data_IF_598398824932
#
_entry.id   IF_598398824932
#
_cell.length_a   1.000
_cell.length_b   1.000
_cell.length_c   1.000
_cell.angle_alpha   90.00
_cell.angle_beta   90.00
_cell.angle_gamma   90.00
#
_symmetry.space_group_name_H-M   'P 1'
#
loop_
_entity.id
_entity.type
_entity.pdbx_description
1 polymer ?
#
# COMPACT_ATOMS: atom_id res chain seq x y z
N UNK A 1 -8.13 -13.22 -14.13
CA UNK A 1 -6.99 -14.26 -14.02
C UNK A 1 -5.81 -13.65 -13.82
N UNK A 2 -5.32 -14.08 -12.54
CA UNK A 2 -4.01 -13.47 -12.21
C UNK A 2 -2.54 -13.21 -13.46
N UNK A 3 -2.14 -12.45 -13.71
CA UNK A 3 -1.24 -11.55 -15.12
C UNK A 3 0.11 -12.46 -14.20
N UNK A 4 0.95 -12.73 -15.86
CA UNK A 4 2.63 -13.19 -15.30
C UNK A 4 3.12 -12.74 -14.29
N UNK A 5 3.53 -13.15 -14.05
CA UNK A 5 4.63 -12.93 -12.83
C UNK A 5 5.78 -11.66 -13.10
N UNK A 6 6.20 -10.70 -12.86
CA UNK A 6 6.71 -9.67 -13.49
C UNK A 6 7.90 -9.57 -12.22
N UNK A 7 7.69 -9.34 -11.06
CA UNK A 7 8.40 -9.75 -10.06
C UNK A 7 8.77 -10.77 -9.13
N UNK A 8 9.80 -11.62 -8.80
CA UNK A 8 9.23 -13.01 -8.39
C UNK A 8 10.62 -12.84 -7.09
N UNK A 9 10.09 -13.01 -5.89
CA UNK A 9 11.01 -12.81 -4.61
C UNK A 9 11.13 -13.96 -3.63
N UNK A 10 12.43 -14.80 -4.15
CA UNK A 10 12.56 -16.46 -3.40
C UNK A 10 13.76 -16.21 -2.46
N UNK A 11 12.91 -16.27 -0.94
CA UNK A 11 14.04 -16.46 0.52
C UNK A 11 15.16 -15.85 0.47
N UNK A 12 14.34 -14.10 0.09
CA UNK A 12 15.02 -13.43 0.34
C UNK A 12 16.20 -12.81 1.40
N UNK A 13 16.96 -13.03 1.78
CA UNK A 13 17.05 -12.42 3.20
C UNK A 13 18.61 -11.34 3.21
N UNK A 14 18.49 -10.04 4.02
CA UNK A 14 19.37 -9.25 4.42
C UNK A 14 19.80 -8.94 5.20
N UNK A 15 20.86 -8.93 5.44
CA UNK A 15 21.50 -8.38 6.90
C UNK A 15 22.68 -7.44 6.66
N UNK A 16 22.84 -6.47 7.63
CA UNK A 16 23.46 -5.67 7.78
C UNK A 16 24.58 -5.73 8.73
N UNK A 17 25.88 -5.27 8.72
CA UNK A 17 26.89 -5.57 9.35
C UNK A 17 27.66 -6.44 9.69
N UNK A 18 28.43 -7.16 10.85
CA UNK A 18 29.28 -8.25 10.82
C UNK A 18 29.39 -8.92 12.41
N UNK A 19 29.73 -9.96 12.15
CA UNK A 19 29.73 -10.42 14.04
C UNK A 19 28.52 -10.48 15.04
N UNK A 20 29.25 -9.20 16.03
CA UNK A 20 28.24 -9.00 17.30
C UNK A 20 26.92 -8.11 17.06
N UNK A 21 27.37 -7.02 15.77
CA UNK A 21 26.37 -5.90 15.56
C UNK A 21 25.67 -6.17 14.00
N UNK A 22 25.29 -7.75 14.02
CA UNK A 22 24.52 -7.93 12.52
C UNK A 22 23.11 -7.89 13.00
N UNK A 23 22.62 -7.27 12.28
CA UNK A 23 20.80 -6.80 11.94
C UNK A 23 20.33 -7.31 10.65
N UNK A 24 19.57 -8.48 11.19
CA UNK A 24 18.34 -8.45 10.29
C UNK A 24 17.45 -8.11 9.70
N UNK A 25 17.66 -7.61 8.64
CA UNK A 25 16.80 -6.56 8.03
C UNK A 25 15.49 -6.86 7.16
N UNK A 26 16.19 -8.17 6.68
CA UNK A 26 14.92 -8.99 5.70
C UNK A 26 14.99 -10.24 5.92
N UNK A 27 13.96 -10.91 6.20
CA UNK A 27 14.15 -12.68 6.51
C UNK A 27 13.14 -13.39 6.08
N UNK A 28 13.91 -14.17 4.56
CA UNK A 28 13.16 -15.06 4.46
C UNK A 28 11.50 -14.76 3.67
N UNK A 29 12.20 -13.57 2.69
CA UNK A 29 11.09 -12.67 2.16
C UNK A 29 10.84 -13.35 0.93
N UNK A 30 9.32 -14.31 0.67
CA UNK A 30 9.00 -14.71 -0.48
C UNK A 30 7.55 -13.86 -0.77
N UNK A 31 7.43 -13.12 -2.35
CA UNK A 31 6.48 -12.29 -2.71
C UNK A 31 6.65 -12.13 -4.35
N UNK A 32 5.74 -12.85 -4.65
CA UNK A 32 4.82 -12.55 -6.07
C UNK A 32 4.41 -11.58 -6.39
N UNK A 33 4.92 -10.45 -7.68
CA UNK A 33 3.68 -9.56 -8.00
C UNK A 33 3.54 -9.76 -9.67
N UNK A 34 2.72 -9.27 -9.96
CA UNK A 34 1.99 -9.76 -11.44
C UNK A 34 1.77 -8.59 -12.27
N UNK A 35 2.21 -9.08 -13.39
CA UNK A 35 2.26 -7.42 -14.65
C UNK A 35 0.91 -6.57 -14.76
N UNK A 36 1.20 -5.43 -14.21
CA UNK A 36 0.29 -4.54 -14.41
C UNK A 36 -0.53 -4.50 -12.97
N UNK A 37 -0.49 -4.45 -11.74
CA UNK A 37 -1.00 -5.05 -11.08
C UNK A 37 -0.51 -3.47 -10.07
N UNK A 38 -0.45 -2.69 -9.22
CA UNK A 38 -0.39 -1.92 -8.05
C UNK A 38 0.08 -2.73 -6.62
N UNK A 39 0.86 -2.89 -6.44
CA UNK A 39 1.39 -4.16 -5.20
C UNK A 39 1.98 -3.41 -4.28
N UNK A 40 1.45 -3.18 -2.94
CA UNK A 40 1.71 -2.54 -1.67
C UNK A 40 2.46 -3.21 -1.12
N UNK A 41 3.17 -2.51 -0.32
CA UNK A 41 4.35 -2.87 1.00
C UNK A 41 3.50 -1.96 1.92
N UNK A 42 3.97 -2.76 3.16
CA UNK A 42 3.20 -2.13 4.40
C UNK A 42 3.83 -2.13 5.61
N UNK A 43 3.75 -1.56 6.41
CA UNK A 43 4.22 -1.75 7.85
C UNK A 43 4.95 -0.70 8.90
N UNK A 44 5.46 -1.02 10.17
CA UNK A 44 5.61 0.00 10.93
C UNK A 44 7.31 0.72 10.61
N UNK A 45 7.83 1.68 11.10
CA UNK A 45 9.19 2.09 11.24
C UNK A 45 9.86 0.99 11.13
N UNK A 46 11.05 1.02 10.54
CA UNK A 46 11.80 -0.20 10.73
C UNK A 46 11.60 -1.82 10.42
N UNK A 47 10.50 -1.82 9.61
CA UNK A 47 10.04 -2.85 9.41
C UNK A 47 10.72 -3.83 7.85
N UNK A 48 11.22 -3.08 7.59
CA UNK A 48 12.32 -3.59 6.23
C UNK A 48 11.94 -2.87 4.74
N UNK A 49 11.07 -2.84 4.92
CA UNK A 49 10.04 -1.45 3.35
C UNK A 49 11.18 -1.47 2.35
N UNK A 50 11.87 -0.40 2.90
CA UNK A 50 13.21 0.28 1.82
C UNK A 50 13.80 -0.46 1.70
N UNK A 51 14.49 -1.33 2.54
CA UNK A 51 15.47 -2.41 2.04
C UNK A 51 14.89 -3.29 1.67
N UNK A 52 13.76 -4.01 1.32
CA UNK A 52 12.93 -4.71 0.13
C UNK A 52 13.22 -4.11 -1.29
N UNK A 53 12.69 -2.89 -1.22
CA UNK A 53 12.77 -2.32 -2.69
C UNK A 53 13.70 -1.70 -3.34
N UNK A 54 15.15 -1.78 -2.46
CA UNK A 54 16.54 -1.67 -2.53
C UNK A 54 17.10 -2.75 -3.19
N UNK A 55 16.55 -4.08 -2.48
CA UNK A 55 17.01 -5.49 -2.88
C UNK A 55 16.47 -5.68 -4.15
N UNK A 56 14.97 -5.38 -4.50
CA UNK A 56 14.48 -5.82 -6.02
C UNK A 56 15.12 -4.81 -7.19
N UNK A 57 16.13 -3.69 -6.71
CA UNK A 57 16.31 -2.97 -7.62
C UNK A 57 17.96 -3.23 -7.74
N UNK A 58 18.01 -4.45 -6.63
CA UNK A 58 19.55 -4.31 -6.65
C UNK A 58 20.58 -3.25 -6.71
N UNK A 59 19.74 -1.94 -5.67
CA UNK A 59 20.62 -1.26 -5.01
C UNK A 59 21.16 -1.36 -3.39
N UNK A 60 21.01 -2.28 -3.06
CA UNK A 60 21.72 -3.46 -2.04
C UNK A 60 21.09 -4.74 -2.50
N UNK A 61 22.44 -5.13 -2.22
CA UNK A 61 22.24 -7.03 -2.54
C UNK A 61 21.76 -7.59 -1.33
N UNK A 62 21.53 -8.49 -1.71
CA UNK A 62 20.87 -9.30 -0.62
C UNK A 62 22.16 -10.39 -0.10
N UNK A 63 21.81 -11.00 0.86
CA UNK A 63 22.65 -11.93 1.68
C UNK A 63 22.50 -13.26 1.06
N UNK A 64 20.95 -13.56 1.11
CA UNK A 64 20.69 -14.61 0.37
C UNK A 64 19.61 -14.72 -0.69
N UNK A 65 19.13 -15.75 -1.09
CA UNK A 65 17.79 -15.93 -1.80
C UNK A 65 17.71 -14.87 -3.81
N UNK A 66 16.97 -15.38 -4.00
CA UNK A 66 16.91 -14.48 -5.58
C UNK A 66 15.75 -13.59 -5.66
N UNK A 67 16.02 -12.74 -6.52
CA UNK A 67 15.22 -11.21 -6.99
C UNK A 67 15.54 -11.71 -8.59
N UNK A 68 13.95 -11.74 -9.11
CA UNK A 68 13.82 -11.70 -10.49
C UNK A 68 12.74 -10.65 -10.87
N UNK A 69 13.22 -9.83 -12.12
CA UNK A 69 12.07 -8.53 -12.77
C UNK A 69 12.56 -9.27 -14.19
N UNK A 70 11.03 -9.39 -14.81
CA UNK A 70 10.81 -9.12 -16.03
C UNK A 70 11.49 -10.39 -16.40
N UNK A 71 11.48 -11.63 -16.26
CA UNK A 71 12.35 -12.89 -16.58
C UNK A 71 13.79 -13.13 -16.10
N UNK A 72 14.12 -11.60 -15.57
CA UNK A 72 15.76 -11.90 -14.98
C UNK A 72 16.25 -12.20 -13.85
N UNK A 73 17.11 -12.63 -13.68
CA UNK A 73 17.51 -12.95 -12.44
C UNK A 73 18.42 -11.59 -11.96
N UNK A 74 18.16 -11.16 -11.28
CA UNK A 74 18.80 -9.37 -11.13
C UNK A 74 20.01 -9.97 -10.43
N UNK A 75 19.86 -11.17 -9.60
CA UNK A 75 20.77 -11.34 -7.87
C UNK A 75 22.17 -11.95 -8.95
N UNK A 76 21.75 -12.52 -9.88
CA UNK A 76 22.73 -13.26 -10.93
C UNK A 76 23.73 -12.16 -11.85
N UNK A 77 22.98 -10.92 -11.85
CA UNK A 77 24.06 -10.21 -13.31
C UNK A 77 25.17 -9.63 -12.78
N UNK A 78 25.91 -9.84 -13.88
CA UNK A 78 26.95 -8.74 -13.45
C UNK A 78 26.66 -7.25 -13.53
N UNK A 79 27.63 -6.53 -13.35
CA UNK A 79 27.66 -5.17 -13.41
C UNK A 79 26.88 -4.34 -14.17
N UNK A 80 27.77 -4.76 -15.56
CA UNK A 80 26.89 -4.33 -16.89
C UNK A 80 25.73 -4.38 -17.28
N UNK A 81 25.36 -6.28 -16.77
CA UNK A 81 23.80 -6.57 -17.31
C UNK A 81 22.88 -6.03 -16.13
N UNK A 82 23.28 -5.80 -15.27
CA UNK A 82 22.64 -4.98 -14.22
C UNK A 82 22.02 -3.60 -14.33
N UNK A 83 23.50 -2.53 -14.76
CA UNK A 83 22.48 -1.51 -15.71
C UNK A 83 21.57 -1.28 -16.99
N UNK A 84 21.69 -2.68 -17.42
CA UNK A 84 20.65 -2.47 -18.97
C UNK A 84 19.41 -2.99 -18.37
N UNK A 85 19.13 -4.13 -17.33
CA UNK A 85 17.89 -4.77 -16.57
C UNK A 85 17.31 -3.51 -15.86
N UNK A 86 18.12 -2.34 -14.79
CA UNK A 86 17.37 -1.05 -14.75
C UNK A 86 16.69 -0.28 -15.13
N UNK A 87 17.27 -0.30 -16.83
CA UNK A 87 16.34 0.36 -17.56
C UNK A 87 14.83 0.37 -17.58
N UNK A 88 14.98 -0.92 -17.33
CA UNK A 88 13.05 -1.83 -17.34
C UNK A 88 12.55 -1.17 -15.61
N UNK A 89 13.44 -0.94 -14.75
CA UNK A 89 12.89 -0.57 -13.79
C UNK A 89 13.16 0.77 -13.29
N UNK A 90 11.60 1.90 -13.00
CA UNK A 90 11.46 2.84 -12.77
C UNK A 90 12.05 3.19 -11.15
N UNK A 91 12.42 4.37 -10.75
CA UNK A 91 12.14 4.47 -8.81
C UNK A 91 11.93 6.24 -8.68
N UNK A 92 10.74 5.98 -7.79
CA UNK A 92 10.84 7.34 -7.22
C UNK A 92 10.86 6.93 -5.66
N UNK A 93 11.90 8.07 -4.94
CA UNK A 93 12.25 7.93 -3.83
C UNK A 93 11.33 8.91 -2.95
N UNK A 94 11.75 8.82 -2.03
CA UNK A 94 11.10 9.63 -1.18
C UNK A 94 11.53 10.76 -0.79
N UNK A 95 12.54 11.35 -1.05
CA UNK A 95 13.31 12.58 -1.20
C UNK A 95 13.15 12.83 -2.71
N UNK A 96 12.73 13.70 -3.84
CA UNK A 96 12.20 13.96 -4.93
C UNK A 96 13.71 13.50 -6.06
N UNK A 97 14.61 13.87 -5.17
CA UNK A 97 16.16 13.63 -6.14
C UNK A 97 16.33 14.30 -7.43
N UNK A 98 15.39 15.18 -7.49
CA UNK A 98 15.94 16.32 -8.82
C UNK A 98 17.42 16.87 -9.07
N UNK A 99 18.03 16.88 -9.79
CA UNK A 99 19.18 17.67 -10.22
C UNK A 99 18.64 18.76 -10.66
N UNK A 100 19.41 19.64 -8.98
CA UNK A 100 18.91 21.22 -8.73
C UNK A 100 19.17 21.94 -9.74
N UNK A 101 20.47 21.60 -10.30
CA UNK A 101 21.55 22.84 -11.40
C UNK A 101 20.43 22.92 -12.79
N UNK A 102 19.42 21.57 -12.82
CA UNK A 102 18.46 21.35 -14.36
C UNK A 102 17.34 21.97 -14.30
N UNK A 103 16.56 22.60 -15.28
CA UNK A 103 15.30 22.37 -15.71
C UNK A 103 14.18 21.68 -14.95
N UNK A 104 12.89 21.35 -14.82
CA UNK A 104 11.80 20.27 -15.17
C UNK A 104 12.19 19.56 -16.61
N UNK A 105 12.55 20.21 -17.46
CA UNK A 105 12.90 19.51 -18.77
C UNK A 105 13.88 18.77 -19.23
N UNK A 106 15.03 19.22 -18.86
CA UNK A 106 16.35 18.71 -18.31
C UNK A 106 16.43 17.70 -17.35
N UNK A 107 15.53 17.43 -16.22
CA UNK A 107 15.66 16.58 -15.30
C UNK A 107 15.42 15.23 -16.27
N UNK A 108 13.77 15.66 -16.63
CA UNK A 108 13.16 14.53 -18.07
C UNK A 108 14.30 13.57 -18.40
N UNK A 109 15.01 14.65 -19.29
CA UNK A 109 15.83 14.57 -20.27
C UNK A 109 16.98 13.45 -20.21
N UNK A 110 17.33 13.74 -18.91
CA UNK A 110 18.38 13.13 -18.33
C UNK A 110 18.67 11.55 -18.54
N UNK A 111 17.88 10.78 -17.92
CA UNK A 111 17.71 9.36 -18.12
C UNK A 111 18.01 8.96 -19.63
N UNK A 112 17.26 9.53 -20.74
CA UNK A 112 17.92 9.77 -22.04
C UNK A 112 18.70 10.36 -23.01
N UNK A 113 19.69 11.05 -21.95
CA UNK A 113 20.75 11.46 -22.30
C UNK A 113 21.64 9.80 -22.15
N UNK A 114 21.78 9.45 -20.96
CA UNK A 114 22.40 8.38 -20.48
C UNK A 114 22.48 7.14 -21.33
N UNK A 115 21.25 6.76 -21.92
CA UNK A 115 20.93 6.08 -22.76
C UNK A 115 21.41 6.19 -24.02
N UNK A 116 21.69 7.34 -24.36
CA UNK A 116 22.39 8.15 -25.68
C UNK A 116 21.48 8.24 -26.69
N UNK A 117 20.47 9.16 -26.26
CA UNK A 117 19.27 9.38 -27.34
C UNK A 117 20.17 10.97 -27.34
N UNK A 118 19.00 11.55 -29.14
CA UNK A 118 20.04 12.33 -29.25
C UNK A 118 19.01 13.63 -28.38
N UNK A 119 19.91 14.78 -28.47
CA UNK A 119 19.08 15.83 -27.47
C UNK A 119 17.65 15.85 -28.31
N UNK A 120 17.43 16.28 -29.97
CA UNK A 120 16.19 16.52 -30.05
C UNK A 120 14.91 15.51 -29.83
N UNK A 121 15.62 14.27 -29.55
CA UNK A 121 14.56 13.02 -29.52
C UNK A 121 14.06 12.85 -27.57
N UNK A 122 15.52 13.24 -27.31
CA UNK A 122 15.22 13.35 -25.65
C UNK A 122 14.28 14.64 -24.84
N UNK A 123 14.59 15.59 -25.80
CA UNK A 123 13.38 16.99 -25.68
C UNK A 123 12.10 16.81 -26.42
N UNK A 124 11.99 16.22 -27.15
CA UNK A 124 10.55 15.76 -27.74
C UNK A 124 10.18 14.96 -26.57
N UNK A 125 10.48 13.83 -26.05
CA UNK A 125 9.93 12.46 -25.01
C UNK A 125 9.90 13.42 -23.67
N UNK A 126 10.82 14.38 -23.38
CA UNK A 126 11.04 14.83 -22.03
C UNK A 126 9.47 16.23 -22.15
N UNK A 127 9.24 16.61 -23.26
CA UNK A 127 7.97 17.40 -23.50
C UNK A 127 6.69 16.72 -23.12
N UNK A 128 6.54 15.60 -24.08
CA UNK A 128 5.30 15.01 -23.96
C UNK A 128 5.06 13.75 -22.19
N UNK A 129 6.13 13.79 -21.66
CA UNK A 129 6.32 12.80 -20.21
C UNK A 129 5.64 14.63 -19.44
N UNK A 130 6.16 15.63 -19.40
CA UNK A 130 5.85 16.63 -18.70
C UNK A 130 4.46 16.96 -19.68
N UNK A 131 4.03 16.70 -20.70
CA UNK A 131 2.47 17.27 -20.89
C UNK A 131 1.81 15.77 -19.64
N UNK A 132 1.93 14.80 -19.74
CA UNK A 132 1.50 13.79 -19.28
C UNK A 132 1.00 13.92 -17.68
N UNK A 133 1.95 14.50 -17.06
CA UNK A 133 1.69 15.08 -15.54
C UNK A 133 1.72 16.26 -15.57
N UNK A 134 0.80 17.14 -16.36
CA UNK A 134 0.88 18.26 -16.12
C UNK A 134 1.42 19.66 -16.11
N UNK A 135 2.79 19.18 -15.80
CA UNK A 135 4.05 20.68 -15.91
C UNK A 135 4.46 20.54 -17.27
N UNK A 136 4.30 20.55 -18.52
CA UNK A 136 4.61 21.09 -20.16
C UNK A 136 4.75 22.66 -19.61
N UNK A 137 3.84 23.65 -19.13
CA UNK A 137 4.34 25.26 -19.13
C UNK A 137 5.18 25.36 -18.29
N UNK A 138 5.92 24.24 -17.26
CA UNK A 138 6.71 25.16 -16.28
C UNK A 138 8.33 23.84 -16.99
N UNK A 139 8.15 23.46 -18.06
CA UNK A 139 9.49 23.12 -18.67
C UNK A 139 10.62 23.34 -18.43
N UNK A 140 10.69 24.86 -18.38
CA UNK A 140 12.33 25.55 -18.17
C UNK A 140 12.27 26.19 -16.50
N UNK A 141 11.70 25.66 -15.58
CA UNK A 141 11.75 26.02 -14.12
C UNK A 141 12.48 24.85 -13.35
N UNK A 142 13.47 25.48 -12.91
CA UNK A 142 14.00 25.07 -11.92
C UNK A 142 13.65 24.41 -10.50
N UNK A 143 14.35 23.21 -9.88
CA UNK A 143 13.45 22.77 -8.69
C UNK A 143 12.74 23.85 -7.30
N UNK A 144 13.83 24.72 -7.79
CA UNK A 144 13.65 25.79 -6.21
C UNK A 144 12.22 25.90 -6.66
N UNK A 145 11.89 26.87 -7.84
CA UNK A 145 11.07 27.52 -8.39
C UNK A 145 9.36 26.30 -8.43
N UNK A 146 9.42 25.17 -8.10
CA UNK A 146 8.39 23.68 -8.19
C UNK A 146 8.27 23.71 -6.50
N UNK A 147 6.48 23.75 -6.37
CA UNK A 147 5.70 22.96 -5.70
C UNK A 147 6.45 21.56 -5.22
N UNK A 148 6.60 21.26 -3.72
CA UNK A 148 6.32 19.70 -3.63
C UNK A 148 5.71 18.87 -4.52
N UNK A 149 4.64 19.36 -4.98
CA UNK A 149 4.22 17.78 -5.38
C UNK A 149 4.40 18.61 -7.27
N UNK A 150 4.54 19.39 -7.45
CA UNK A 150 5.27 19.74 -8.79
C UNK A 150 6.44 19.12 -9.03
N UNK A 151 7.44 18.96 -8.00
CA UNK A 151 8.61 18.07 -7.76
C UNK A 151 8.59 16.69 -7.96
N UNK A 152 7.60 16.34 -7.44
CA UNK A 152 7.46 15.12 -7.46
C UNK A 152 6.52 14.59 -8.58
N UNK A 153 5.51 15.63 -9.31
CA UNK A 153 5.48 14.99 -11.23
C UNK A 153 6.62 15.34 -11.78
N UNK A 154 7.63 15.88 -12.05
CA UNK A 154 9.14 16.51 -12.33
C UNK A 154 9.91 14.24 -12.12
N UNK A 155 9.84 14.00 -11.11
CA UNK A 155 10.56 13.09 -10.71
C UNK A 155 9.77 11.57 -11.48
N UNK A 156 8.26 11.65 -11.03
CA UNK A 156 7.77 10.70 -11.70
C UNK A 156 7.90 10.97 -13.25
N UNK A 157 8.00 12.00 -13.92
CA UNK A 157 8.25 11.86 -15.83
C UNK A 157 9.31 11.46 -16.18
N UNK A 158 10.12 12.09 -14.94
CA UNK A 158 11.57 11.51 -15.13
C UNK A 158 12.03 9.53 -15.18
N UNK A 159 11.11 9.34 -14.43
CA UNK A 159 11.32 7.94 -13.78
C UNK A 159 10.50 7.25 -15.50
N UNK A 160 9.76 7.73 -16.03
CA UNK A 160 8.64 7.20 -17.07
C UNK A 160 9.76 7.25 -18.45
N UNK A 161 10.61 8.13 -18.55
CA UNK A 161 11.38 8.47 -19.76
C UNK A 161 12.37 7.35 -20.10
N UNK A 162 12.56 6.55 -19.90
CA UNK A 162 13.30 5.06 -20.18
C UNK A 162 12.05 4.02 -20.26
N UNK A 163 10.72 4.45 -20.08
CA UNK A 163 9.45 3.17 -20.20
C UNK A 163 9.52 2.32 -19.84
N UNK A 164 9.94 2.34 -18.36
CA UNK A 164 10.07 1.38 -17.34
C UNK A 164 9.09 0.21 -17.28
N UNK A 165 8.92 -1.01 -17.35
CA UNK A 165 8.02 -2.15 -17.16
C UNK A 165 7.60 -2.02 -15.19
N UNK A 166 8.47 -1.58 -14.44
CA UNK A 166 8.05 -1.65 -13.54
C UNK A 166 8.29 0.00 -12.58
N UNK A 167 7.41 0.15 -11.76
CA UNK A 167 7.73 1.82 -10.99
C UNK A 167 7.86 1.25 -9.35
N UNK A 168 8.77 1.30 -9.08
CA UNK A 168 9.20 1.40 -7.34
C UNK A 168 8.56 2.89 -6.42
N UNK A 169 7.96 2.99 -5.78
CA UNK A 169 7.59 4.01 -5.25
C UNK A 169 8.05 3.77 -4.15
N UNK A 170 9.19 3.96 -3.19
CA UNK A 170 9.76 4.19 -2.01
C UNK A 170 9.45 5.45 -0.85
N UNK A 171 8.16 5.36 -0.45
CA UNK A 171 7.41 6.39 0.39
C UNK A 171 7.19 8.08 -0.29
N UNK A 172 7.00 7.71 -1.89
CA UNK A 172 6.88 8.63 -2.81
C UNK A 172 6.05 9.95 -2.59
N UNK A 173 5.29 9.87 -1.46
CA UNK A 173 4.18 10.73 -1.20
C UNK A 173 4.41 11.29 0.76
N UNK A 174 5.31 11.20 1.45
CA UNK A 174 5.45 11.03 2.79
C UNK A 174 5.60 12.63 2.99
N UNK A 175 6.08 13.09 2.03
CA UNK A 175 6.25 14.67 1.96
C UNK A 175 5.71 16.03 1.33
N UNK A 176 4.34 15.31 1.21
CA UNK A 176 3.80 15.81 0.43
C UNK A 176 2.04 16.20 1.64
N UNK A 177 1.28 17.03 1.62
CA UNK A 177 -0.02 17.42 2.20
C UNK A 177 -1.12 16.54 1.51
N UNK A 178 -2.33 16.22 2.30
CA UNK A 178 -2.71 15.26 2.36
C UNK A 178 -3.78 15.66 0.84
N UNK A 179 -4.18 16.59 0.13
CA UNK A 179 -4.54 16.76 -0.89
C UNK A 179 -3.49 16.80 -2.29
N UNK A 180 -2.59 17.15 -2.35
CA UNK A 180 -1.36 16.99 -3.28
C UNK A 180 -0.99 14.90 -2.76
N UNK A 181 -1.28 14.53 -2.17
CA UNK A 181 -0.96 13.51 -1.97
C UNK A 181 -1.60 12.53 -2.66
N UNK A 182 -2.67 12.66 -2.77
CA UNK A 182 -4.32 12.20 -3.51
C UNK A 182 -3.83 12.54 -4.90
N UNK A 183 -4.00 13.60 -5.37
CA UNK A 183 -3.55 13.95 -6.71
C UNK A 183 -2.55 13.27 -7.45
N UNK A 184 -1.21 12.91 -6.72
CA UNK A 184 0.02 11.75 -6.97
C UNK A 184 -0.78 10.64 -7.20
N UNK A 185 -1.11 10.09 -6.44
CA UNK A 185 -1.72 9.01 -5.95
C UNK A 185 -2.65 8.59 -7.73
N UNK A 186 -3.37 9.27 -7.97
CA UNK A 186 -4.55 9.26 -8.92
C UNK A 186 -3.94 9.01 -10.61
N UNK A 187 -2.44 10.35 -10.45
CA UNK A 187 -1.48 9.98 -11.65
C UNK A 187 -1.01 8.92 -11.89
N UNK A 188 -0.67 7.87 -10.28
CA UNK A 188 0.69 6.92 -10.71
C UNK A 188 -0.77 5.92 -11.00
N UNK A 189 -1.84 5.58 -10.79
CA UNK A 189 -3.05 4.91 -10.86
C UNK A 189 -3.35 4.91 -12.34
N UNK A 190 -3.69 6.32 -13.18
CA UNK A 190 -3.89 7.04 -14.19
C UNK A 190 -2.56 6.05 -15.21
N UNK A 191 -1.36 6.42 -14.64
CA UNK A 191 -0.05 5.71 -15.22
C UNK A 191 0.04 3.89 -15.58
N UNK A 192 -0.42 3.55 -14.37
CA UNK A 192 -0.71 1.95 -14.37
C UNK A 192 -1.81 1.74 -15.61
N UNK A 193 -2.85 2.39 -15.31
CA UNK A 193 -4.02 2.19 -16.30
C UNK A 193 -3.57 2.22 -17.67
N UNK A 194 -3.18 3.32 -18.38
CA UNK A 194 -2.84 3.72 -19.36
C UNK A 194 -1.65 2.93 -20.07
N UNK A 195 -0.39 2.74 -19.67
CA UNK A 195 0.81 2.67 -19.67
C UNK A 195 1.31 1.05 -19.60
N UNK A 196 -0.20 -0.02 -18.45
CA UNK A 196 -0.25 -1.47 -18.61
C UNK A 196 1.20 -1.27 -17.37
N UNK A 197 2.08 -0.55 -16.63
CA UNK A 197 2.93 -0.85 -15.97
C UNK A 197 2.82 -0.90 -14.28
N UNK A 198 3.77 -2.14 -14.22
CA UNK A 198 3.25 -2.47 -12.67
C UNK A 198 3.73 -1.72 -11.45
N UNK A 199 2.84 -1.58 -10.70
CA UNK A 199 3.71 -0.01 -10.28
C UNK A 199 3.37 -1.24 -8.25
N UNK A 200 4.51 -0.74 -7.62
CA UNK A 200 5.17 -0.90 -6.10
C UNK A 200 4.95 0.01 -5.15
N UNK A 201 4.31 0.07 -4.36
CA UNK A 201 3.90 1.43 -3.31
C UNK A 201 4.89 0.32 -2.00
N UNK A 202 5.63 1.49 -1.34
CA UNK A 202 6.30 1.17 -0.24
C UNK A 202 5.30 2.72 0.47
N UNK A 203 5.04 2.22 1.67
CA UNK A 203 4.30 3.22 2.63
C UNK A 203 4.12 2.91 3.52
N UNK A 204 4.25 3.55 4.66
CA UNK A 204 3.46 3.56 6.49
C UNK A 204 1.89 3.63 6.47
N UNK A 205 1.48 4.17 5.49
CA UNK A 205 0.21 5.05 5.47
C UNK A 205 -1.03 4.22 4.73
N UNK A 206 -1.93 3.58 5.74
CA UNK A 206 -3.20 2.67 4.65
C UNK A 206 -3.53 3.23 4.36
N UNK A 207 -4.05 4.31 4.28
CA UNK A 207 -4.72 5.20 3.51
C UNK A 207 -4.40 5.42 1.36
N UNK A 208 -2.94 4.86 1.65
CA UNK A 208 -2.14 5.12 0.31
C UNK A 208 -3.08 3.69 -0.12
N UNK A 209 -2.70 2.73 0.19
CA UNK A 209 -2.61 1.25 0.41
C UNK A 209 -4.42 1.08 -0.34
N UNK A 210 -5.08 1.39 0.57
CA UNK A 210 -6.63 1.40 0.09
C UNK A 210 -6.91 2.15 -1.20
N UNK A 211 -6.29 3.43 -1.13
CA UNK A 211 -7.09 4.39 -2.30
C UNK A 211 -6.23 3.58 -4.02
N UNK A 212 -4.84 2.86 -3.93
CA UNK A 212 -4.47 2.55 -5.00
C UNK A 212 -4.23 1.45 -5.25
N UNK A 213 -4.01 0.42 -4.61
CA UNK A 213 -3.67 -0.74 -4.79
C UNK A 213 -4.15 -2.07 -4.94
N UNK A 214 -4.11 -3.01 -5.35
CA UNK A 214 -5.28 -4.20 -5.96
C UNK A 214 -4.44 -5.13 -4.67
N UNK A 215 -3.45 -5.48 -4.30
CA UNK A 215 -2.90 -6.61 -3.42
C UNK A 215 -1.73 -6.17 -2.24
N UNK A 216 -1.62 -6.53 -0.81
CA UNK A 216 -0.82 -5.61 -0.48
C UNK A 216 0.05 -6.95 0.56
N UNK A 217 1.16 -6.49 0.75
CA UNK A 217 2.24 -7.46 1.53
C UNK A 217 2.03 -6.61 2.94
N UNK A 218 2.13 -7.31 4.13
CA UNK A 218 2.55 -6.35 5.38
C UNK A 218 3.93 -6.96 6.20
N UNK A 219 4.52 -5.98 6.10
CA UNK A 219 6.03 -6.31 6.55
C UNK A 219 6.18 -5.89 7.80
N UNK A 220 6.33 -7.10 8.78
CA UNK A 220 6.63 -6.75 10.33
C UNK A 220 8.29 -7.53 10.32
N UNK A 221 9.10 -7.06 11.80
CA UNK A 221 10.22 -7.46 11.89
C UNK A 221 10.87 -7.98 11.10
N UNK A 222 11.12 -7.71 9.43
CA UNK A 222 11.81 -7.99 8.28
C UNK A 222 11.11 -9.60 7.83
N UNK A 223 9.80 -9.66 7.43
CA UNK A 223 9.29 -10.95 7.29
C UNK A 223 7.80 -10.19 6.89
N UNK A 224 7.33 -11.22 5.67
CA UNK A 224 5.84 -10.90 5.66
C UNK A 224 5.36 -11.94 6.63
N UNK A 225 4.38 -10.53 7.23
CA UNK A 225 3.30 -11.69 8.32
C UNK A 225 1.81 -11.65 7.70
N UNK A 226 1.74 -11.00 6.66
CA UNK A 226 0.39 -11.15 6.06
C UNK A 226 0.49 -10.80 4.34
N UNK A 227 -0.29 -11.51 3.47
CA UNK A 227 -0.27 -11.01 2.13
C UNK A 227 -2.04 -11.24 1.34
N UNK A 228 -2.27 -10.43 0.87
CA UNK A 228 -3.50 -10.95 0.27
C UNK A 228 -4.20 -9.50 -0.78
N UNK A 229 -5.45 -9.57 -1.14
CA UNK A 229 -6.20 -8.54 -2.05
C UNK A 229 -6.27 -7.76 -0.66
N UNK A 230 -5.94 -6.11 -1.09
CA UNK A 230 -6.12 -5.06 0.07
C UNK A 230 -8.02 -5.33 0.49
N UNK A 231 -8.53 -5.96 -0.05
CA UNK A 231 -10.10 -5.99 0.53
C UNK A 231 -9.75 -7.32 1.73
N UNK A 232 -9.17 -7.74 1.26
CA UNK A 232 -9.01 -9.65 2.78
C UNK A 232 -8.33 -8.65 3.81
N UNK A 233 -7.24 -8.42 3.49
CA UNK A 233 -6.72 -8.08 5.07
C UNK A 233 -7.14 -7.02 5.25
N UNK A 234 -7.54 -5.61 4.77
CA UNK A 234 -8.60 -4.53 5.35
C UNK A 234 -9.51 -5.21 6.29
N UNK A 235 -10.35 -6.12 5.81
CA UNK A 235 -11.74 -6.44 5.66
C UNK A 235 -11.59 -7.08 7.31
N UNK A 236 -10.31 -8.47 6.95
CA UNK A 236 -9.87 -9.05 7.77
C UNK A 236 -8.81 -9.80 8.01
N UNK A 237 -8.05 -8.98 8.47
CA UNK A 237 -6.60 -8.91 9.51
C UNK A 237 -6.14 -10.53 9.90
N UNK A 238 -5.68 -11.39 9.34
CA UNK A 238 -5.00 -12.81 10.03
C UNK A 238 -4.47 -12.86 11.40
N UNK A 239 -3.53 -11.61 11.04
CA UNK A 239 -2.26 -11.75 11.68
C UNK A 239 -2.63 -10.21 12.82
N UNK A 240 -1.88 -10.63 14.09
CA UNK A 240 -1.50 -9.29 14.85
C UNK A 240 -1.07 -7.71 14.42
N UNK A 241 -0.08 -8.28 13.49
CA UNK A 241 1.01 -7.38 12.63
C UNK A 241 -0.45 -6.29 11.76
N UNK A 242 -1.08 -7.03 11.09
CA UNK A 242 -2.16 -7.31 10.28
C UNK A 242 -3.16 -6.11 11.12
N UNK A 243 -3.64 -6.56 12.37
CA UNK A 243 -4.45 -5.89 13.24
C UNK A 243 -4.16 -4.60 13.16
N UNK A 244 -2.98 -4.78 14.37
CA UNK A 244 -2.30 -3.63 14.53
C UNK A 244 -2.42 -2.15 13.73
N UNK A 245 -2.01 -2.66 12.19
CA UNK A 245 -2.02 -1.70 11.34
C UNK A 245 -3.51 -1.01 10.99
N UNK A 246 -4.82 -2.07 10.79
CA UNK A 246 -5.81 -1.76 10.08
C UNK A 246 -6.77 -1.29 11.35
N UNK A 247 -6.27 -1.74 12.71
CA UNK A 247 -6.67 -1.17 13.61
C UNK A 247 -6.10 -0.33 14.75
N UNK A 248 -5.14 0.40 14.59
CA UNK A 248 -4.26 1.07 15.25
C UNK A 248 -4.59 1.93 16.42
N UNK A 249 -5.74 2.21 16.91
CA UNK A 249 -6.31 2.67 17.76
C UNK A 249 -6.76 1.57 18.79
N UNK A 250 -6.91 0.41 18.28
CA UNK A 250 -7.87 -0.56 19.00
C UNK A 250 -9.00 -0.49 19.29
N UNK A 251 -9.60 -1.11 19.51
CA UNK A 251 -10.99 -0.75 20.29
C UNK A 251 -10.41 -0.12 21.41
N UNK A 252 -10.81 1.27 21.88
CA UNK A 252 -10.83 1.99 22.92
C UNK A 252 -10.87 0.77 24.40
N UNK A 253 -9.78 0.04 25.17
CA UNK A 253 -10.18 -0.89 25.92
C UNK A 253 -10.68 0.14 27.11
N UNK A 254 -10.68 1.24 27.27
CA UNK A 254 -12.02 2.55 28.13
C UNK A 254 -12.91 1.97 27.54
N UNK A 255 -13.24 2.64 26.11
CA UNK A 255 -14.57 2.60 26.15
C UNK A 255 -15.34 0.69 26.40
N UNK A 256 -14.72 -0.31 26.13
CA UNK A 256 -15.26 -1.37 26.22
C UNK A 256 -15.24 -1.30 27.74
N UNK A 257 -14.42 -0.80 28.33
CA UNK A 257 -14.23 -1.02 30.34
C UNK A 257 -15.28 -0.50 31.07
N UNK A 258 -15.51 1.21 30.56
CA UNK A 258 -16.28 2.27 31.63
C UNK A 258 -17.95 2.13 31.27
N UNK A 259 -18.26 1.55 29.93
CA UNK A 259 -19.51 1.49 29.33
C UNK A 259 -20.01 0.15 29.36
N UNK A 260 -19.59 -0.82 29.53
CA UNK A 260 -19.80 -2.19 29.56
C UNK A 260 -20.08 -3.08 30.85
N UNK A 261 -18.89 -3.01 31.57
CA UNK A 261 -18.30 -3.61 32.38
C UNK A 261 -19.83 -3.44 33.43
N UNK A 262 -20.89 -2.72 33.48
CA UNK A 262 -21.59 -2.56 34.28
C UNK A 262 -22.76 -3.01 33.98
N UNK A 263 -22.95 -3.32 33.06
CA UNK A 263 -23.99 -4.67 31.73
C UNK A 263 -24.10 -6.02 31.97
N UNK A 264 -22.77 -6.15 32.10
CA UNK A 264 -23.21 -7.91 31.49
C UNK A 264 -23.18 -8.46 30.35
N UNK A 265 -23.55 -7.53 29.40
CA UNK A 265 -23.43 -7.63 27.74
C UNK A 265 -22.62 -8.44 26.74
N UNK A 266 -23.06 -8.71 25.82
CA UNK A 266 -21.98 -9.45 24.78
C UNK A 266 -21.45 -8.41 24.29
N UNK A 267 -20.22 -8.25 23.50
CA UNK A 267 -19.90 -7.39 22.63
C UNK A 267 -19.34 -8.10 21.21
N UNK A 268 -20.16 -7.58 19.78
CA UNK A 268 -19.60 -8.30 18.91
C UNK A 268 -19.16 -7.16 17.68
N UNK A 269 -17.89 -7.32 17.21
CA UNK A 269 -17.50 -6.73 16.38
C UNK A 269 -18.32 -7.42 14.86
N UNK A 270 -18.61 -6.34 14.06
CA UNK A 270 -19.72 -6.68 12.54
C UNK A 270 -18.75 -6.05 11.75
N UNK A 271 -18.13 -7.12 10.69
CA UNK A 271 -17.47 -6.49 9.32
C UNK A 271 -18.34 -6.52 8.45
N UNK A 272 -18.73 -5.24 7.52
CA UNK A 272 -18.94 -4.76 6.23
C UNK A 272 -18.18 -5.23 5.17
N UNK A 273 -18.66 -6.34 4.27
CA UNK A 273 -17.86 -6.24 3.01
C UNK A 273 -18.72 -5.94 1.53
N UNK A 274 -18.66 -4.78 1.43
CA UNK A 274 -18.43 -4.39 0.07
C UNK A 274 -20.40 -3.67 0.36
N UNK A 275 -21.16 -4.13 -0.61
CA UNK A 275 -22.59 -3.83 -0.91
C UNK A 275 -23.27 -3.36 0.61
N UNK A 276 -23.03 -4.53 1.64
CA UNK A 276 -24.01 -4.54 2.83
C UNK A 276 -23.68 -3.03 3.55
N UNK A 277 -22.31 -2.84 3.88
CA UNK A 277 -22.73 -1.12 4.37
C UNK A 277 -23.76 -0.26 4.03
N UNK A 278 -24.26 -0.53 2.90
CA UNK A 278 -25.32 0.60 2.98
C UNK A 278 -26.59 0.01 3.51
N UNK A 279 -26.88 -1.17 4.39
CA UNK A 279 -27.85 -1.69 4.39
C UNK A 279 -28.23 -1.47 5.93
N UNK A 280 -29.21 -0.74 6.42
CA UNK A 280 -29.63 -0.02 7.50
C UNK A 280 -29.88 -1.36 8.67
N UNK A 281 -28.54 -1.75 9.02
CA UNK A 281 -28.15 -3.14 9.71
C UNK A 281 -29.12 -2.98 11.40
N UNK A 282 -29.06 -1.91 12.22
CA UNK A 282 -29.48 -1.38 13.41
C UNK A 282 -30.76 -1.22 13.17
N UNK A 283 -31.33 -0.47 12.14
CA UNK A 283 -32.92 -0.54 12.36
C UNK A 283 -33.36 -1.45 11.91
N UNK A 284 -33.06 -2.53 10.94
CA UNK A 284 -33.36 -3.81 10.81
C UNK A 284 -33.54 -5.19 12.30
N UNK A 285 -32.27 -4.98 12.64
CA UNK A 285 -32.20 -5.34 14.20
C UNK A 285 -33.47 -5.20 14.95
N UNK A 286 -33.53 -3.80 14.95
CA UNK A 286 -34.61 -3.33 16.00
C UNK A 286 -36.16 -3.45 15.38
N UNK A 287 -36.15 -3.44 14.07
CA UNK A 287 -37.44 -3.57 13.43
C UNK A 287 -37.99 -4.79 13.18
N UNK A 288 -36.91 -5.89 12.83
CA UNK A 288 -37.30 -7.22 12.33
C UNK A 288 -37.20 -8.16 13.77
N UNK A 289 -36.21 -8.01 14.66
CA UNK A 289 -35.62 -8.43 15.52
C UNK A 289 -36.36 -8.20 16.72
N UNK A 290 -36.42 -6.98 16.90
CA UNK A 290 -37.22 -6.68 18.31
C UNK A 290 -36.13 -6.58 19.00
N UNK A 291 -34.56 -6.26 18.82
CA UNK A 291 -33.58 -6.48 19.09
C UNK A 291 -33.26 -5.10 19.30
N UNK A 292 -32.42 -4.50 20.37
CA UNK A 292 -32.17 -3.01 20.55
C UNK A 292 -30.58 -3.13 20.76
N UNK A 293 -29.64 -2.62 19.83
CA UNK A 293 -28.14 -2.92 20.01
C UNK A 293 -27.54 -1.38 19.85
N UNK A 294 -26.53 -1.46 21.21
CA UNK A 294 -25.82 -0.21 20.87
C UNK A 294 -24.39 0.16 20.28
N UNK A 295 -24.56 0.87 19.41
CA UNK A 295 -23.26 1.13 18.63
C UNK A 295 -22.06 1.41 19.77
N UNK A 296 -21.20 0.94 19.83
CA UNK A 296 -20.08 1.10 21.13
C UNK A 296 -18.96 1.71 19.80
N UNK A 297 -18.72 1.91 18.47
CA UNK A 297 -17.86 2.43 17.87
C UNK A 297 -18.08 1.55 16.20
N UNK A 298 -18.03 2.77 15.25
CA UNK A 298 -17.92 2.43 14.11
C UNK A 298 -16.70 2.97 13.14
N UNK A 299 -16.32 2.45 12.48
CA UNK A 299 -15.65 3.25 11.19
C UNK A 299 -15.85 2.21 9.65
N UNK A 300 -15.64 3.51 8.80
CA UNK A 300 -16.56 3.06 7.80
C UNK A 300 -15.44 3.66 6.66
N UNK A 301 -15.33 3.12 6.06
CA UNK A 301 -13.88 3.29 4.82
C UNK A 301 -14.42 3.16 3.29
N UNK A 302 -13.68 3.59 2.23
CA UNK A 302 -14.41 3.44 0.76
C UNK A 302 -13.17 2.59 0.15
N UNK A 303 -12.87 1.87 0.11
CA UNK A 303 -11.89 0.53 -0.94
C UNK A 303 -12.64 0.37 -2.15
N UNK A 304 -12.02 0.71 -3.53
CA UNK A 304 -12.14 0.53 -4.63
C UNK A 304 -13.22 0.87 -5.01
N UNK A 305 -13.85 2.22 -4.45
CA UNK A 305 -15.57 2.70 -4.84
C UNK A 305 -16.37 1.63 -3.97
N UNK A 306 -16.05 0.97 -3.19
CA UNK A 306 -17.00 -0.32 -2.40
C UNK A 306 -17.02 0.32 -0.80
N UNK A 307 -17.72 0.72 -0.12
CA UNK A 307 -17.83 0.85 1.35
C UNK A 307 -17.44 -0.59 1.68
N UNK A 308 -16.58 0.12 2.88
CA UNK A 308 -16.35 -1.46 3.59
C UNK A 308 -16.17 -0.66 5.00
N UNK A 309 -16.39 -1.63 6.36
CA UNK A 309 -16.69 -0.86 7.70
C UNK A 309 -16.72 -2.12 8.86
N UNK A 310 -16.41 -1.43 9.78
CA UNK A 310 -16.60 -2.38 11.21
C UNK A 310 -17.60 -1.62 11.97
N UNK A 311 -18.21 -2.01 12.48
CA UNK A 311 -19.26 -1.91 13.87
C UNK A 311 -18.79 -2.36 15.08
N UNK A 312 -18.59 -2.07 16.24
CA UNK A 312 -19.41 -2.69 17.54
C UNK A 312 -20.17 -2.20 18.36
N UNK A 313 -20.83 -3.63 18.03
CA UNK A 313 -22.24 -3.53 18.94
C UNK A 313 -21.94 -4.63 20.05
N UNK A 314 -22.95 -3.26 21.00
CA UNK A 314 -23.04 -4.36 22.45
C UNK A 314 -24.81 -4.72 22.22
N UNK A 315 -24.89 -5.91 22.75
CA UNK A 315 -25.90 -7.33 22.55
C UNK A 315 -26.71 -7.10 23.76
N UNK A 316 -27.98 -7.21 24.20
CA UNK A 316 -28.77 -6.99 25.48
C UNK A 316 -28.29 -8.05 26.04
N UNK A 317 -28.28 -8.22 27.37
CA UNK A 317 -27.98 -9.04 28.71
C UNK A 317 -29.17 -10.61 28.73
N UNK A 318 -29.88 -10.66 27.79
CA UNK A 318 -30.65 -11.11 27.50
C UNK A 318 -30.06 -12.33 26.48
N UNK A 319 -29.92 -13.18 27.03
CA UNK A 319 -29.17 -14.50 26.14
C UNK A 319 -29.81 -14.62 25.09
N UNK A 320 -31.63 -15.00 25.13
CA UNK A 320 -32.45 -15.16 24.50
C UNK A 320 -32.49 -13.93 22.69
N UNK A 321 -32.08 -12.83 23.40
CA UNK A 321 -32.34 -11.67 22.54
C UNK A 321 -31.12 -11.35 22.28
N UNK A 322 -29.86 -11.38 22.83
CA UNK A 322 -28.54 -11.61 22.04
C UNK A 322 -27.97 -12.49 20.96
N UNK A 323 -28.62 -14.25 21.36
CA UNK A 323 -28.92 -15.20 20.58
C UNK A 323 -29.32 -15.00 19.02
N UNK A 324 -30.90 -14.18 19.17
CA UNK A 324 -31.84 -13.72 17.94
C UNK A 324 -31.07 -12.54 17.14
N UNK A 325 -30.45 -11.72 17.79
CA UNK A 325 -29.16 -10.79 17.02
C UNK A 325 -28.07 -11.10 16.51
N UNK A 326 -27.06 -12.24 16.39
CA UNK A 326 -26.12 -12.72 16.57
C UNK A 326 -26.83 -13.80 15.33
N UNK A 327 -27.80 -14.12 15.38
CA UNK A 327 -28.74 -15.48 14.09
C UNK A 327 -29.02 -14.86 12.82
N UNK A 328 -29.54 -12.95 13.34
CA UNK A 328 -29.99 -12.15 12.25
C UNK A 328 -28.39 -12.33 11.87
N UNK A 329 -27.86 -11.19 12.08
CA UNK A 329 -26.50 -11.07 11.48
C UNK A 329 -25.75 -11.58 10.64
N UNK A 330 -25.65 -12.75 11.38
CA UNK A 330 -24.69 -13.72 10.73
C UNK A 330 -25.46 -14.56 9.37
N UNK A 331 -26.69 -14.18 9.29
CA UNK A 331 -27.48 -14.63 8.31
C UNK A 331 -27.45 -13.47 7.10
N UNK A 332 -26.97 -12.54 7.49
CA UNK A 332 -26.62 -11.45 6.07
C UNK A 332 -25.70 -11.97 5.32
N UNK A 333 -25.72 -11.54 3.97
CA UNK A 333 -24.93 -11.83 3.25
C UNK A 333 -23.60 -10.53 3.12
N UNK A 334 -22.35 -11.22 3.08
CA UNK A 334 -21.24 -10.55 3.14
C UNK A 334 -21.19 -9.40 4.29
N UNK A 335 -21.41 -9.95 5.45
CA UNK A 335 -21.13 -9.97 7.18
C UNK A 335 -20.48 -10.80 7.45
N UNK A 336 -19.24 -10.73 8.23
CA UNK A 336 -18.54 -11.14 9.29
C UNK A 336 -18.92 -10.63 10.57
N UNK A 337 -19.33 -11.52 11.69
CA UNK A 337 -19.21 -11.53 13.06
C UNK A 337 -18.26 -11.94 13.85
N UNK A 338 -17.29 -11.82 14.17
CA UNK A 338 -16.66 -11.84 15.44
C UNK A 338 -16.92 -11.64 16.93
N UNK A 339 -17.45 -12.90 17.64
CA UNK A 339 -17.20 -12.35 19.58
C UNK A 339 -16.06 -11.39 19.99
N UNK A 340 -16.00 -10.39 20.52
CA UNK A 340 -15.00 -10.12 21.11
C UNK A 340 -14.92 -10.92 22.83
N UNK A 341 -13.90 -11.26 22.93
CA UNK A 341 -14.01 -12.07 24.12
C UNK A 341 -13.63 -11.25 25.32
N UNK A 342 -14.75 -11.29 26.33
CA UNK A 342 -14.59 -10.83 27.87
C UNK A 342 -13.02 -10.68 28.41
N UNK A 343 -12.74 -9.34 28.42
CA UNK A 343 -11.35 -9.33 29.18
C UNK A 343 -11.39 -9.35 30.74
N UNK A 344 -11.62 -10.49 31.25
CA UNK A 344 -11.67 -10.69 32.38
C UNK A 344 -10.35 -12.05 32.93
N UNK A 345 -9.47 -11.11 32.74
CA UNK A 345 -8.37 -11.31 33.65
C UNK A 345 -7.11 -9.66 33.32
#
# INVERSE_FOLDING_TARGET
MAGEPIIKIEHLTKHFGGGRDEVAALEDINITIHSGEIFGVIGLSGAGKSTLVRCVNLLERPTAGTVWVDGREMTALSPKELREARKSIGMIFQSFNLLMQRTALENVCFPLELAGASRKDAEARGLELLELVDLKSRAGAYPAQLSGGQKQRVAIARTLATNPKVLLCDEATSALDPKTTRDILRLIRDINQRLGITVVVITHDMKVIEEICHRVAILDHGRVAEEGTVEEVFSRPRTEAGRRLVYPDGVPEELLRQNWAQGGGRVIRVAFNGGTAYQPLIASLAIDCGVKANILGADTRNIGGRAFGTMLLGLPEDDGQAAKALAYITSQKDITVEEVPDYHE
#
